data_IF_944713137281
#
_entry.id   IF_944713137281
#
_cell.length_a   1.000
_cell.length_b   1.000
_cell.length_c   1.000
_cell.angle_alpha   90.00
_cell.angle_beta   90.00
_cell.angle_gamma   90.00
#
_symmetry.space_group_name_H-M   'P 1'
#
loop_
_entity.id
_entity.type
_entity.pdbx_description
1 polymer ?
#
# COMPACT_ATOMS: atom_id res chain seq x y z
N UNK A 1 1.15 -17.53 55.16
CA UNK A 1 0.24 -18.62 55.11
C UNK A 1 0.01 -19.01 56.87
N UNK A 2 -0.98 -18.80 57.01
CA UNK A 2 -1.95 -18.87 58.25
C UNK A 2 -2.22 -20.07 58.35
N UNK A 3 -2.16 -20.83 59.89
CA UNK A 3 -2.71 -22.41 59.89
C UNK A 3 -4.10 -22.38 59.90
N UNK A 4 -4.69 -22.80 59.29
CA UNK A 4 -6.50 -23.23 59.89
C UNK A 4 -6.45 -24.26 60.83
N UNK A 5 -6.86 -23.81 62.38
CA UNK A 5 -7.23 -25.16 63.30
C UNK A 5 -8.57 -25.33 62.79
N UNK A 6 -8.47 -26.81 62.67
CA UNK A 6 -9.89 -27.81 61.97
C UNK A 6 -10.49 -27.93 63.42
N UNK A 7 -11.39 -27.59 64.30
CA UNK A 7 -12.01 -28.36 65.38
C UNK A 7 -13.73 -28.66 64.93
N UNK A 8 -13.52 -29.86 64.82
CA UNK A 8 -15.21 -30.95 64.51
C UNK A 8 -15.53 -30.96 63.64
N UNK A 9 -15.07 -31.84 62.62
CA UNK A 9 -16.13 -31.99 61.28
C UNK A 9 -17.38 -32.63 61.40
N UNK A 10 -18.19 -31.93 61.53
CA UNK A 10 -19.80 -32.83 61.12
C UNK A 10 -20.25 -32.54 59.68
N UNK A 11 -20.26 -33.15 58.75
CA UNK A 11 -20.34 -33.28 57.21
C UNK A 11 -22.14 -32.98 57.60
N UNK A 12 -22.77 -31.80 57.55
CA UNK A 12 -24.12 -31.92 57.06
C UNK A 12 -24.64 -32.23 55.51
N UNK A 13 -25.35 -33.14 55.51
CA UNK A 13 -25.74 -33.31 53.79
C UNK A 13 -27.62 -32.41 54.16
N UNK A 14 -27.72 -32.00 52.77
CA UNK A 14 -28.62 -31.37 52.95
C UNK A 14 -29.39 -31.49 51.30
N UNK A 15 -30.54 -32.36 51.29
CA UNK A 15 -30.97 -31.91 49.93
C UNK A 15 -31.83 -30.88 49.34
N UNK A 16 -31.46 -30.60 48.14
CA UNK A 16 -31.57 -29.46 47.59
C UNK A 16 -32.42 -29.15 46.03
N UNK A 17 -33.57 -29.35 45.77
CA UNK A 17 -33.88 -28.89 44.46
C UNK A 17 -33.85 -27.84 43.63
N UNK A 18 -33.87 -27.72 42.44
CA UNK A 18 -33.79 -26.54 41.98
C UNK A 18 -33.66 -27.02 40.86
N UNK A 19 -34.82 -26.06 39.52
CA UNK A 19 -35.03 -26.49 38.34
C UNK A 19 -34.95 -28.11 38.10
N UNK A 20 -35.94 -28.93 39.15
CA UNK A 20 -36.03 -30.44 38.57
C UNK A 20 -34.67 -31.71 38.85
N UNK A 21 -34.11 -31.15 39.56
CA UNK A 21 -32.65 -32.01 39.49
C UNK A 21 -32.52 -31.70 41.17
N UNK A 22 -32.92 -32.74 41.67
CA UNK A 22 -32.47 -33.34 43.39
C UNK A 22 -30.69 -33.63 43.30
N UNK A 23 -30.11 -33.01 44.06
CA UNK A 23 -28.98 -33.01 44.29
C UNK A 23 -28.59 -33.38 45.89
N UNK A 24 -27.65 -33.73 46.29
CA UNK A 24 -27.05 -33.91 47.66
C UNK A 24 -25.69 -32.57 47.82
N UNK A 25 -26.26 -32.00 48.34
CA UNK A 25 -25.06 -30.87 48.42
C UNK A 25 -24.58 -30.97 50.34
N UNK A 26 -23.19 -31.04 50.00
CA UNK A 26 -22.15 -31.91 51.25
C UNK A 26 -21.69 -30.19 51.92
N UNK A 27 -22.49 -29.40 53.08
CA UNK A 27 -21.68 -28.69 53.67
C UNK A 27 -20.77 -28.85 55.00
N UNK A 28 -19.31 -27.99 55.15
CA UNK A 28 -18.79 -28.91 55.88
C UNK A 28 -18.86 -27.22 56.79
N UNK A 29 -18.77 -27.74 58.04
CA UNK A 29 -19.18 -26.68 59.16
C UNK A 29 -17.40 -26.12 60.05
N UNK A 30 -17.00 -25.18 60.15
CA UNK A 30 -16.20 -24.62 60.69
C UNK A 30 -16.61 -23.90 61.73
N UNK A 31 -15.13 -23.74 62.81
CA UNK A 31 -15.44 -22.70 64.06
C UNK A 31 -13.73 -21.84 63.81
N UNK A 32 -14.57 -20.53 63.41
CA UNK A 32 -13.15 -19.53 63.58
C UNK A 32 -12.51 -18.79 64.70
N UNK A 33 -11.50 -18.57 64.93
CA UNK A 33 -10.90 -18.74 66.43
C UNK A 33 -11.17 -17.73 67.00
N UNK A 34 -12.32 -17.08 67.04
CA UNK A 34 -13.39 -16.30 67.41
C UNK A 34 -14.55 -16.84 68.30
N UNK A 35 -14.53 -18.37 67.92
CA UNK A 35 -15.45 -19.22 68.66
C UNK A 35 -17.11 -18.82 67.30
N UNK A 36 -16.44 -18.43 66.18
CA UNK A 36 -18.17 -18.23 65.48
C UNK A 36 -18.27 -19.20 64.62
N UNK A 37 -19.43 -20.21 64.18
CA UNK A 37 -19.89 -21.03 63.33
C UNK A 37 -19.85 -20.70 61.95
N UNK A 38 -19.36 -21.66 60.75
CA UNK A 38 -19.36 -20.57 59.68
C UNK A 38 -19.46 -22.10 58.96
N UNK A 39 -20.27 -21.83 58.08
CA UNK A 39 -20.71 -23.17 57.18
C UNK A 39 -20.30 -22.75 55.76
N UNK A 40 -19.60 -23.89 55.18
CA UNK A 40 -19.25 -23.72 53.47
C UNK A 40 -19.33 -24.78 52.88
N UNK A 41 -19.92 -24.65 51.57
CA UNK A 41 -19.99 -25.90 50.57
C UNK A 41 -19.05 -26.57 50.62
N UNK A 42 -18.73 -27.86 50.28
CA UNK A 42 -17.54 -28.57 50.09
C UNK A 42 -17.38 -28.82 48.19
N UNK A 43 -16.58 -28.14 47.81
CA UNK A 43 -16.52 -28.13 46.76
C UNK A 43 -15.86 -26.71 46.27
N UNK A 44 -16.83 -25.70 46.33
CA UNK A 44 -16.49 -24.21 46.65
C UNK A 44 -14.63 -23.99 47.33
N UNK A 45 -14.12 -24.50 46.33
CA UNK A 45 -12.46 -23.57 46.64
C UNK A 45 -12.80 -21.96 46.93
N UNK A 46 -12.08 -21.41 47.54
CA UNK A 46 -12.05 -19.88 48.14
C UNK A 46 -11.86 -19.51 46.76
N UNK A 47 -12.26 -18.45 46.06
CA UNK A 47 -11.80 -17.54 45.32
C UNK A 47 -10.60 -16.67 45.75
N UNK A 48 -9.57 -16.66 44.94
CA UNK A 48 -8.32 -16.04 46.14
C UNK A 48 -9.23 -14.48 46.02
N UNK A 49 -8.50 -14.18 47.03
CA UNK A 49 -8.40 -12.47 47.73
C UNK A 49 -7.34 -11.87 46.54
N UNK A 50 -8.11 -10.99 45.90
CA UNK A 50 -7.75 -10.70 44.47
C UNK A 50 -6.09 -10.03 45.07
N UNK A 51 -5.19 -10.81 44.25
CA UNK A 51 -3.79 -10.63 44.43
C UNK A 51 -3.02 -9.03 44.15
N UNK A 52 -2.00 -8.99 44.30
CA UNK A 52 -0.79 -7.60 44.06
C UNK A 52 -0.93 -7.48 42.91
N UNK A 53 -0.90 -9.20 41.86
CA UNK A 53 -0.62 -9.29 40.60
C UNK A 53 -1.89 -8.91 39.81
N UNK A 54 -3.03 -8.63 40.35
CA UNK A 54 -4.08 -8.48 39.08
C UNK A 54 -4.43 -6.67 39.35
N UNK A 55 -3.80 -6.24 40.52
CA UNK A 55 -3.51 -4.75 40.09
C UNK A 55 -2.15 -4.02 39.06
N UNK A 56 -1.47 -4.58 39.17
CA UNK A 56 0.06 -4.75 38.47
C UNK A 56 -0.69 -4.57 37.08
N UNK A 57 -1.22 -6.41 36.81
CA UNK A 57 -1.62 -6.60 35.18
C UNK A 57 -2.60 -5.37 35.00
N UNK A 58 -3.44 -4.85 35.70
CA UNK A 58 -3.92 -3.60 35.39
C UNK A 58 -3.40 -2.55 35.06
N UNK A 59 -2.56 -2.08 36.57
CA UNK A 59 -1.60 -0.97 35.99
C UNK A 59 -0.83 -0.99 34.31
N UNK A 60 -0.25 -1.94 34.27
CA UNK A 60 0.79 -2.67 32.95
C UNK A 60 -0.45 -1.88 31.44
N UNK A 61 -1.61 -2.60 32.18
CA UNK A 61 -2.76 -2.73 30.54
C UNK A 61 -3.24 -1.24 30.27
N UNK A 62 -3.58 -0.54 30.94
CA UNK A 62 -3.92 1.18 31.07
C UNK A 62 -2.24 1.30 30.62
N UNK A 63 -1.40 1.27 31.36
CA UNK A 63 -0.30 1.77 30.32
C UNK A 63 -0.05 1.85 29.16
N UNK A 64 0.03 0.18 28.56
CA UNK A 64 0.01 -0.29 26.79
C UNK A 64 -0.99 0.80 26.29
N UNK A 65 -2.13 0.70 26.97
CA UNK A 65 -3.00 1.78 26.16
C UNK A 65 -2.91 3.56 26.19
N UNK A 66 -2.18 4.05 27.16
CA UNK A 66 -1.64 4.83 27.26
C UNK A 66 -0.74 5.14 25.79
N UNK A 67 -0.01 4.21 25.80
CA UNK A 67 1.51 4.56 25.00
C UNK A 67 0.75 3.93 23.36
N UNK A 68 -0.39 3.53 23.41
CA UNK A 68 -0.64 2.95 22.10
C UNK A 68 -1.63 4.72 21.45
N UNK A 69 -2.47 5.55 22.34
CA UNK A 69 -3.03 6.62 21.90
C UNK A 69 -1.70 7.36 21.95
N UNK A 70 -0.97 7.49 22.66
CA UNK A 70 0.33 8.52 21.97
C UNK A 70 1.13 8.50 21.14
N UNK A 71 1.07 7.01 20.76
CA UNK A 71 2.09 6.77 19.22
C UNK A 71 1.01 6.99 18.25
N UNK A 72 -0.24 6.57 18.43
CA UNK A 72 -0.93 6.98 17.36
C UNK A 72 -1.25 8.74 16.67
N UNK A 73 -1.35 9.33 18.12
CA UNK A 73 -1.61 10.66 18.26
C UNK A 73 -0.25 11.18 17.28
N UNK A 74 0.64 10.86 17.70
CA UNK A 74 1.99 11.20 16.88
C UNK A 74 1.75 10.73 15.81
N UNK A 75 1.68 9.57 15.01
CA UNK A 75 1.55 9.40 13.72
C UNK A 75 0.75 10.26 12.74
N UNK A 76 0.14 10.69 13.31
CA UNK A 76 -1.40 11.29 12.20
C UNK A 76 -1.03 12.78 12.35
N UNK A 77 0.08 13.26 13.06
CA UNK A 77 0.88 14.28 13.18
C UNK A 77 1.14 15.25 12.15
N UNK A 78 0.89 16.05 10.98
CA UNK A 78 1.79 16.25 9.86
C UNK A 78 2.99 16.53 9.89
N UNK A 79 4.05 16.11 8.63
CA UNK A 79 3.59 15.22 8.01
C UNK A 79 2.71 13.82 7.89
N UNK A 80 1.94 13.22 8.17
CA UNK A 80 1.40 11.74 8.63
C UNK A 80 2.28 10.71 8.05
N UNK A 81 2.49 9.75 9.05
CA UNK A 81 3.44 8.93 8.85
C UNK A 81 2.49 7.24 9.55
N UNK A 82 2.43 6.30 8.26
CA UNK A 82 1.70 5.71 8.61
C UNK A 82 2.30 4.47 9.67
N UNK A 83 1.76 3.66 10.06
CA UNK A 83 2.46 2.19 10.74
C UNK A 83 2.99 1.64 9.68
N UNK A 84 2.79 1.21 8.73
CA UNK A 84 3.49 0.41 7.88
C UNK A 84 4.81 0.61 7.36
N UNK A 85 4.91 2.39 7.71
CA UNK A 85 6.04 3.03 7.43
C UNK A 85 7.08 2.95 8.29
N UNK A 86 6.69 2.35 9.39
CA UNK A 86 7.62 1.85 10.59
C UNK A 86 8.59 0.69 10.44
N UNK A 87 9.75 0.93 10.96
CA UNK A 87 11.01 -0.36 11.13
C UNK A 87 9.97 -1.84 11.56
N UNK A 88 9.61 -1.49 12.98
CA UNK A 88 8.33 -1.75 14.05
C UNK A 88 6.77 -2.02 13.63
N UNK A 89 6.93 -2.69 11.87
CA UNK A 89 5.42 -2.61 11.31
C UNK A 89 4.41 -3.04 12.38
N UNK A 90 4.59 -3.95 13.46
CA UNK A 90 4.36 -4.47 14.46
C UNK A 90 4.37 -4.68 15.72
N UNK A 91 4.39 -3.24 15.53
CA UNK A 91 4.50 -2.39 16.98
C UNK A 91 3.63 -2.50 18.26
N UNK A 92 2.50 -2.73 17.46
CA UNK A 92 1.10 -2.83 18.24
C UNK A 92 0.74 -4.09 19.07
N UNK A 93 1.57 -5.00 18.45
CA UNK A 93 1.59 -6.43 18.77
C UNK A 93 2.84 -6.60 19.68
N UNK A 94 3.82 -6.36 19.72
CA UNK A 94 4.85 -5.93 20.53
C UNK A 94 4.68 -5.19 21.44
N UNK A 95 3.64 -4.51 21.58
CA UNK A 95 3.44 -3.64 22.91
C UNK A 95 1.95 -4.16 23.63
N UNK A 96 1.32 -4.94 23.00
CA UNK A 96 0.61 -5.83 23.73
C UNK A 96 1.12 -7.41 24.13
N UNK A 97 2.72 -7.64 23.92
CA UNK A 97 3.00 -8.66 24.18
C UNK A 97 4.13 -7.95 25.70
N UNK A 98 4.61 -6.97 25.42
CA UNK A 98 5.22 -6.32 26.77
C UNK A 98 4.94 -6.94 28.26
N UNK A 99 5.98 -7.07 29.14
CA UNK A 99 5.67 -7.72 30.47
C UNK A 99 6.07 -6.51 31.17
N UNK A 100 6.19 -5.57 30.83
CA UNK A 100 7.19 -4.74 31.97
C UNK A 100 6.82 -3.31 31.14
N UNK A 101 6.97 -2.22 32.32
CA UNK A 101 6.75 -1.01 31.66
C UNK A 101 8.36 0.11 31.19
N UNK A 102 9.34 -0.83 32.26
CA UNK A 102 10.97 -0.53 31.23
C UNK A 102 10.35 -1.17 28.81
N UNK A 103 10.24 -1.67 29.04
CA UNK A 103 9.96 -2.57 27.71
C UNK A 103 9.02 -2.16 27.36
N UNK A 104 7.65 -1.38 27.44
CA UNK A 104 6.89 -0.79 27.15
C UNK A 104 7.70 0.76 26.82
N UNK A 105 7.74 1.06 27.87
CA UNK A 105 9.09 2.64 27.03
C UNK A 105 10.17 2.32 25.89
N UNK A 106 10.67 1.48 26.21
CA UNK A 106 11.99 1.07 25.21
C UNK A 106 11.45 0.95 24.07
N UNK A 107 10.02 0.36 23.84
CA UNK A 107 9.51 0.01 22.35
C UNK A 107 8.42 1.51 21.73
N UNK A 108 8.64 2.33 23.02
CA UNK A 108 7.68 3.79 23.09
C UNK A 108 8.69 4.52 22.24
N UNK A 109 9.79 4.63 22.79
CA UNK A 109 11.00 5.67 22.65
C UNK A 109 11.55 4.89 21.16
N UNK A 110 11.86 3.74 21.28
CA UNK A 110 12.08 3.01 19.48
C UNK A 110 11.07 3.89 18.29
N UNK A 111 10.05 3.61 18.83
CA UNK A 111 8.26 4.24 17.53
C UNK A 111 8.28 5.20 17.41
N UNK A 112 8.63 6.01 18.29
CA UNK A 112 8.46 8.26 18.48
C UNK A 112 9.90 8.41 17.94
N UNK A 113 11.42 8.01 17.94
CA UNK A 113 12.37 7.86 16.95
C UNK A 113 12.35 7.90 15.63
N UNK A 114 11.43 6.65 15.32
CA UNK A 114 11.33 6.14 13.79
C UNK A 114 10.43 6.68 13.15
N UNK A 115 9.11 7.36 13.78
CA UNK A 115 8.23 7.87 14.10
C UNK A 115 8.59 9.60 13.22
N UNK A 116 9.44 10.00 14.31
CA UNK A 116 10.60 11.20 13.55
C UNK A 116 11.36 11.56 12.92
N UNK A 117 12.08 10.57 12.82
CA UNK A 117 13.46 10.16 11.58
C UNK A 117 12.02 10.16 9.74
N UNK A 118 11.33 8.91 10.38
CA UNK A 118 10.48 9.75 8.68
C UNK A 118 9.51 10.69 8.31
N UNK A 119 9.22 11.15 9.29
CA UNK A 119 8.99 12.57 9.41
C UNK A 119 9.62 13.60 8.84
N UNK A 120 10.72 13.55 9.30
CA UNK A 120 12.05 14.60 8.79
C UNK A 120 12.26 14.22 7.55
N UNK A 121 12.24 13.32 7.02
CA UNK A 121 12.46 12.50 6.04
C UNK A 121 11.62 13.04 4.62
N UNK A 122 9.84 12.99 5.65
CA UNK A 122 9.13 13.53 4.97
C UNK A 122 8.99 15.11 4.75
N UNK A 123 9.51 15.61 6.11
CA UNK A 123 9.83 17.28 5.77
C UNK A 123 10.81 17.61 5.26
N UNK A 124 12.47 16.65 5.13
CA UNK A 124 13.52 17.37 4.32
C UNK A 124 12.96 16.98 2.52
N UNK A 125 11.52 16.34 2.04
CA UNK A 125 11.69 16.64 1.19
C UNK A 125 10.77 18.11 0.75
N UNK A 126 10.43 19.10 1.93
CA UNK A 126 9.78 20.22 1.93
C UNK A 126 10.77 21.45 2.14
N UNK A 127 11.83 21.45 2.66
CA UNK A 127 13.11 22.23 3.22
C UNK A 127 14.46 22.24 2.73
N UNK A 128 14.77 21.63 1.61
CA UNK A 128 15.93 21.63 0.83
C UNK A 128 15.66 22.54 -0.53
N UNK A 129 14.99 23.02 -0.94
CA UNK A 129 14.36 23.17 -2.18
C UNK A 129 14.99 25.05 -2.42
N UNK A 130 15.53 25.65 -1.37
CA UNK A 130 15.85 27.09 -1.58
C UNK A 130 17.11 27.21 -1.36
N UNK A 131 18.53 26.53 -1.19
CA UNK A 131 19.65 26.91 -1.05
C UNK A 131 20.52 25.46 -1.85
N UNK A 132 20.89 25.57 -2.99
CA UNK A 132 21.43 24.90 -3.75
C UNK A 132 20.94 24.12 -4.63
N UNK A 133 20.82 24.31 -6.01
CA UNK A 133 20.88 23.52 -6.97
C UNK A 133 19.52 22.21 -6.99
N UNK A 134 19.52 22.68 -8.40
CA UNK A 134 18.12 22.17 -9.07
C UNK A 134 18.81 20.74 -8.54
N UNK A 135 17.45 19.49 -8.23
CA UNK A 135 17.75 18.35 -8.25
C UNK A 135 16.20 18.26 -8.34
N UNK A 136 15.65 18.09 -9.73
CA UNK A 136 14.29 18.21 -10.28
C UNK A 136 13.77 16.98 -9.79
N UNK A 137 12.65 16.58 -9.00
CA UNK A 137 12.35 15.16 -8.62
C UNK A 137 11.52 14.77 -10.08
N UNK A 138 12.42 13.73 -10.72
CA UNK A 138 11.89 13.22 -11.41
C UNK A 138 10.91 12.28 -11.02
N UNK A 139 9.46 12.59 -11.23
CA UNK A 139 8.15 11.96 -10.95
C UNK A 139 8.41 10.47 -12.16
N UNK A 140 9.19 10.57 -13.36
CA UNK A 140 9.48 9.21 -14.44
C UNK A 140 10.19 8.27 -13.67
N UNK A 141 10.30 8.22 -11.86
CA UNK A 141 11.21 7.36 -11.98
C UNK A 141 10.61 5.98 -11.99
N UNK A 142 11.73 5.08 -12.47
CA UNK A 142 11.46 3.87 -13.15
C UNK A 142 10.90 3.22 -11.85
N UNK A 143 10.26 2.05 -11.68
CA UNK A 143 10.18 1.22 -10.54
C UNK A 143 11.37 1.02 -9.63
N UNK A 144 11.82 1.85 -8.15
CA UNK A 144 12.98 1.47 -7.86
C UNK A 144 13.25 0.25 -7.17
N UNK A 145 13.37 -1.00 -7.82
CA UNK A 145 13.93 -1.61 -7.56
C UNK A 145 15.26 -1.81 -6.71
N UNK A 146 14.97 -2.07 -5.36
CA UNK A 146 16.21 -2.18 -4.89
C UNK A 146 17.13 -3.04 -5.48
N UNK A 147 18.98 -2.88 -4.82
CA UNK A 147 20.19 -3.16 -5.56
C UNK A 147 20.04 -4.94 -5.74
N UNK A 148 18.90 -5.14 -4.39
CA UNK A 148 19.01 -6.34 -4.15
C UNK A 148 17.98 -7.58 -5.72
N UNK A 149 16.58 -6.68 -5.65
CA UNK A 149 15.51 -7.33 -5.81
C UNK A 149 16.16 -7.12 -7.56
N UNK A 150 17.43 -6.14 -8.50
CA UNK A 150 17.80 -6.40 -9.02
C UNK A 150 18.51 -7.20 -9.70
N UNK A 151 19.31 -7.51 -8.96
CA UNK A 151 20.50 -8.60 -8.76
C UNK A 151 19.82 -9.78 -8.65
N UNK A 152 18.75 -10.40 -7.95
CA UNK A 152 17.56 -11.72 -7.91
C UNK A 152 17.59 -11.77 -9.52
N UNK A 153 16.42 -10.46 -10.19
CA UNK A 153 16.09 -10.98 -11.46
C UNK A 153 17.49 -11.35 -12.51
N UNK A 154 18.41 -10.49 -12.41
CA UNK A 154 19.71 -11.16 -13.15
C UNK A 154 20.44 -12.25 -12.59
N UNK A 155 20.34 -12.51 -11.46
CA UNK A 155 20.65 -13.91 -11.21
C UNK A 155 19.86 -15.12 -11.77
N UNK A 156 18.60 -14.73 -11.44
CA UNK A 156 17.34 -15.89 -12.19
C UNK A 156 17.62 -15.67 -13.65
N UNK A 157 18.11 -15.20 -14.49
CA UNK A 157 18.21 -15.01 -15.66
C UNK A 157 19.33 -15.39 -16.38
N UNK A 158 20.19 -15.47 -15.43
CA UNK A 158 21.87 -16.21 -15.70
C UNK A 158 21.83 -17.55 -15.59
N UNK A 159 21.17 -18.13 -14.55
CA UNK A 159 20.74 -19.65 -13.54
C UNK A 159 20.30 -20.48 -14.22
N UNK A 160 20.25 -21.12 -14.83
CA UNK A 160 18.74 -21.58 -15.81
C UNK A 160 18.33 -23.06 -15.40
N UNK A 161 18.70 -22.95 -14.28
CA UNK A 161 17.76 -24.81 -12.85
C UNK A 161 16.96 -24.01 -11.82
N UNK A 162 16.09 -23.50 -12.25
CA UNK A 162 14.98 -23.35 -11.68
C UNK A 162 14.50 -24.67 -10.52
N UNK A 163 14.66 -25.83 -10.90
CA UNK A 163 14.43 -26.88 -10.19
C UNK A 163 14.95 -27.25 -8.82
N UNK A 164 16.24 -26.29 -8.76
CA UNK A 164 17.06 -26.31 -7.52
C UNK A 164 16.74 -24.95 -6.61
N UNK A 165 16.08 -23.96 -7.03
CA UNK A 165 15.45 -22.58 -6.86
C UNK A 165 14.59 -22.74 -5.24
N UNK A 166 14.76 -22.34 -4.33
CA UNK A 166 13.94 -22.15 -3.15
C UNK A 166 12.59 -21.29 -3.60
N UNK A 167 11.57 -22.02 -3.42
CA UNK A 167 9.82 -21.26 -3.35
C UNK A 167 10.02 -19.51 -2.95
N UNK A 168 11.02 -19.41 -1.87
CA UNK A 168 11.00 -17.88 -1.40
C UNK A 168 11.48 -16.92 -2.83
N UNK A 169 13.03 -17.98 -3.52
CA UNK A 169 13.72 -17.29 -4.81
C UNK A 169 12.41 -16.88 -5.57
N UNK A 170 12.29 -17.99 -6.27
CA UNK A 170 10.93 -17.75 -7.76
C UNK A 170 10.12 -16.74 -6.70
N UNK A 171 9.58 -17.02 -6.24
CA UNK A 171 8.46 -15.95 -5.35
C UNK A 171 9.25 -14.27 -5.93
N UNK A 172 9.92 -14.09 -5.22
CA UNK A 172 10.69 -12.88 -5.37
C UNK A 172 11.05 -12.73 -7.10
N UNK A 173 11.69 -13.61 -7.60
CA UNK A 173 12.14 -13.38 -9.37
C UNK A 173 10.33 -13.55 -9.84
N UNK A 174 9.54 -13.42 -9.51
CA UNK A 174 8.10 -14.21 -10.30
C UNK A 174 7.43 -12.15 -10.02
N UNK A 175 7.65 -11.53 -8.57
CA UNK A 175 7.19 -10.61 -8.30
C UNK A 175 7.93 -9.70 -9.09
N UNK A 176 9.28 -9.46 -9.64
CA UNK A 176 10.23 -8.75 -10.02
C UNK A 176 9.47 -8.64 -11.40
N UNK A 177 9.45 -9.53 -11.84
CA UNK A 177 9.03 -9.72 -13.63
C UNK A 177 7.77 -9.55 -13.92
N UNK A 178 6.62 -9.47 -12.54
CA UNK A 178 5.09 -8.93 -13.17
C UNK A 178 5.12 -7.69 -12.86
N UNK A 179 6.25 -6.50 -12.20
CA UNK A 179 6.71 -5.41 -12.17
C UNK A 179 6.96 -4.74 -12.86
N UNK A 180 7.92 -5.36 -13.68
CA UNK A 180 8.84 -5.13 -14.79
C UNK A 180 8.09 -5.27 -15.77
N UNK A 181 7.11 -6.22 -16.53
CA UNK A 181 6.43 -6.59 -17.56
C UNK A 181 5.87 -5.09 -18.13
N UNK A 182 6.57 -4.93 -19.65
CA UNK A 182 6.00 -3.74 -20.52
C UNK A 182 7.97 -2.96 -20.37
N UNK A 183 8.77 -3.07 -19.38
CA UNK A 183 9.44 -2.17 -19.56
C UNK A 183 10.91 -3.18 -20.56
N UNK A 184 11.34 -2.17 -21.52
CA UNK A 184 11.84 -3.03 -22.86
C UNK A 184 12.86 -3.86 -22.56
N UNK A 185 13.88 -3.41 -21.21
CA UNK A 185 15.27 -4.14 -20.70
C UNK A 185 14.80 -5.33 -20.01
N UNK A 186 13.39 -5.94 -19.70
CA UNK A 186 13.07 -6.91 -18.50
C UNK A 186 12.38 -7.54 -19.02
N UNK A 187 11.66 -7.36 -20.24
CA UNK A 187 10.54 -8.12 -20.69
C UNK A 187 11.70 -9.59 -21.24
N UNK A 188 11.62 -10.31 -20.43
CA UNK A 188 12.45 -11.54 -20.44
C UNK A 188 10.50 -12.78 -20.38
N UNK A 189 9.93 -12.62 -21.52
CA UNK A 189 8.35 -13.61 -21.09
C UNK A 189 9.65 -14.79 -21.01
N UNK A 190 9.97 -15.22 -21.79
CA UNK A 190 10.46 -16.97 -21.53
C UNK A 190 10.70 -17.11 -19.89
N UNK A 191 11.55 -16.56 -19.14
CA UNK A 191 12.30 -16.16 -17.92
C UNK A 191 10.58 -16.09 -16.73
N UNK A 192 10.01 -15.31 -17.13
CA UNK A 192 8.57 -15.14 -16.51
C UNK A 192 7.68 -15.92 -16.68
N UNK A 193 7.56 -16.85 -17.33
CA UNK A 193 6.88 -17.98 -18.10
C UNK A 193 7.40 -19.22 -17.12
N UNK A 194 9.02 -19.28 -17.19
CA UNK A 194 9.22 -20.79 -16.30
C UNK A 194 9.31 -20.67 -14.94
N UNK A 195 9.67 -19.63 -14.22
CA UNK A 195 9.24 -19.42 -13.03
C UNK A 195 8.14 -19.13 -12.40
N UNK A 196 6.81 -19.02 -13.33
CA UNK A 196 5.75 -19.00 -12.57
C UNK A 196 4.99 -20.42 -13.40
N UNK A 197 5.52 -20.92 -14.25
CA UNK A 197 5.46 -22.80 -14.15
C UNK A 197 6.13 -23.24 -12.99
N UNK A 198 7.01 -23.22 -12.42
CA UNK A 198 7.81 -23.69 -11.72
C UNK A 198 7.27 -23.43 -10.50
N UNK A 199 6.87 -22.39 -10.16
CA UNK A 199 6.06 -21.91 -8.88
C UNK A 199 4.61 -22.87 -8.67
N UNK A 200 4.06 -22.86 -9.97
CA UNK A 200 2.80 -23.78 -10.03
C UNK A 200 2.55 -25.17 -9.64
N UNK A 201 3.78 -25.54 -10.26
CA UNK A 201 3.80 -27.11 -9.76
C UNK A 201 4.58 -27.23 -8.63
N UNK A 202 5.53 -26.74 -7.64
CA UNK A 202 5.52 -26.76 -6.19
C UNK A 202 4.93 -26.23 -5.50
N UNK A 203 4.34 -24.94 -5.17
CA UNK A 203 3.58 -24.39 -4.75
C UNK A 203 2.10 -23.31 -5.37
N UNK A 204 0.94 -23.78 -5.64
CA UNK A 204 0.01 -23.31 -6.51
C UNK A 204 -0.16 -22.09 -5.76
N UNK A 205 -0.64 -22.18 -4.47
CA UNK A 205 -1.17 -21.62 -3.74
C UNK A 205 -0.10 -20.07 -3.47
N UNK A 206 1.48 -20.04 -3.23
CA UNK A 206 1.93 -19.08 -3.20
C UNK A 206 2.36 -18.51 -4.73
N UNK A 207 2.25 -19.09 -5.91
CA UNK A 207 2.52 -18.99 -7.08
C UNK A 207 0.91 -17.64 -7.04
N UNK A 208 0.07 -17.79 -7.28
CA UNK A 208 -1.22 -17.42 -7.18
C UNK A 208 -1.38 -16.01 -6.16
N UNK A 209 -0.80 -16.42 -4.81
CA UNK A 209 -0.95 -14.93 -4.09
C UNK A 209 0.42 -14.03 -4.48
N UNK A 210 0.90 -14.54 -5.27
CA UNK A 210 2.25 -13.76 -5.73
C UNK A 210 1.63 -12.98 -7.03
N UNK A 211 1.25 -13.62 -8.13
CA UNK A 211 0.75 -12.89 -8.86
C UNK A 211 -0.47 -11.92 -8.21
N UNK A 212 -1.42 -12.23 -7.26
CA UNK A 212 -2.33 -10.99 -6.90
C UNK A 212 -1.22 -9.97 -5.88
N UNK A 213 -0.50 -10.12 -5.33
CA UNK A 213 0.17 -9.48 -4.48
C UNK A 213 1.21 -8.04 -5.48
N UNK A 214 1.94 -8.47 -6.30
CA UNK A 214 2.47 -8.05 -7.66
C UNK A 214 1.32 -7.31 -8.93
N UNK A 215 0.35 -7.64 -8.32
CA UNK A 215 -1.20 -6.77 -9.62
C UNK A 215 -1.64 -5.40 -8.25
N UNK A 216 -1.51 -5.80 -6.95
CA UNK A 216 -2.25 -4.66 -6.36
C UNK A 216 -0.67 -3.86 -6.02
N UNK A 217 0.23 -4.09 -6.62
CA UNK A 217 1.54 -3.40 -6.21
C UNK A 217 1.67 -2.50 -7.43
N UNK A 218 1.50 -3.23 -8.49
CA UNK A 218 1.48 -2.24 -9.59
C UNK A 218 0.59 -1.48 -9.72
N UNK A 219 -0.61 -1.80 -9.25
CA UNK A 219 -2.43 -0.82 -9.16
C UNK A 219 -1.66 0.52 -8.34
N UNK A 220 -0.83 0.47 -7.39
CA UNK A 220 -0.43 1.21 -6.42
C UNK A 220 0.39 2.07 -7.01
N UNK A 221 1.89 1.44 -7.97
CA UNK A 221 2.98 2.36 -8.66
C UNK A 221 1.67 3.26 -9.41
N UNK A 222 0.65 2.37 -9.91
CA UNK A 222 0.33 3.69 -10.88
C UNK A 222 -0.34 4.38 -10.68
N UNK A 223 -1.01 4.57 -9.01
CA UNK A 223 -2.02 4.92 -8.80
C UNK A 223 -3.65 4.72 -9.42
N UNK A 224 -4.09 3.52 -9.48
CA UNK A 224 -5.17 2.66 -10.04
C UNK A 224 -5.96 2.48 -9.21
N UNK A 225 -7.03 2.33 -9.26
CA UNK A 225 -8.24 2.23 -8.33
C UNK A 225 -8.60 0.83 -8.94
N UNK A 226 -8.66 -0.43 -8.02
CA UNK A 226 -8.94 -1.52 -8.60
C UNK A 226 -10.52 -1.22 -9.35
N UNK A 227 -11.33 -0.76 -9.08
CA UNK A 227 -12.48 -0.22 -9.59
C UNK A 227 -12.51 0.16 -11.16
N UNK A 228 -11.73 0.72 -11.38
CA UNK A 228 -11.11 1.05 -12.70
C UNK A 228 -11.19 -0.05 -13.73
N UNK A 229 -10.91 -1.30 -13.47
CA UNK A 229 -10.28 -2.66 -14.23
C UNK A 229 -12.05 -3.44 -14.41
N UNK A 230 -11.33 -4.15 -15.47
CA UNK A 230 -12.69 -5.14 -15.84
C UNK A 230 -12.46 -6.16 -14.49
N UNK A 231 -13.70 -6.37 -14.84
CA UNK A 231 -14.52 -7.47 -13.98
C UNK A 231 -14.06 -8.51 -13.58
N UNK A 232 -13.21 -9.71 -14.30
CA UNK A 232 -12.24 -10.20 -14.16
C UNK A 232 -10.82 -10.66 -13.96
N UNK A 233 -10.51 -9.26 -13.97
CA UNK A 233 -8.95 -8.86 -12.90
C UNK A 233 -9.63 -8.45 -11.76
N UNK A 234 -10.50 -7.60 -11.59
CA UNK A 234 -10.81 -7.31 -10.01
C UNK A 234 -11.56 -8.47 -8.80
N UNK A 235 -11.60 -9.68 -9.57
CA UNK A 235 -12.04 -11.22 -9.09
C UNK A 235 -10.66 -12.00 -9.01
N UNK A 236 -9.77 -11.51 -10.10
CA UNK A 236 -8.09 -11.81 -10.17
C UNK A 236 -7.51 -11.32 -8.62
N UNK A 237 -7.96 -10.46 -8.75
CA UNK A 237 -7.43 -9.32 -7.50
C UNK A 237 -7.94 -9.70 -6.31
N UNK A 238 -9.11 -10.18 -5.98
CA UNK A 238 -9.51 -10.43 -4.72
C UNK A 238 -9.21 -11.67 -4.43
N UNK A 239 -8.46 -12.72 -5.06
CA UNK A 239 -8.32 -14.02 -4.78
C UNK A 239 -9.55 -14.66 -4.86
N UNK A 240 -10.57 -14.38 -5.88
CA UNK A 240 -11.43 -14.94 -6.33
C UNK A 240 -11.52 -16.16 -7.18
N UNK A 241 -10.69 -16.17 -7.91
CA UNK A 241 -9.86 -16.88 -9.01
C UNK A 241 -8.71 -18.11 -9.08
N UNK A 242 -9.43 -19.03 -8.92
CA UNK A 242 -8.59 -20.72 -8.21
C UNK A 242 -7.91 -21.31 -9.41
N UNK A 243 -8.76 -20.94 -10.77
CA UNK A 243 -8.52 -21.94 -11.63
C UNK A 243 -6.73 -21.47 -12.18
N UNK A 244 -6.00 -22.35 -12.97
CA UNK A 244 -4.67 -22.43 -12.48
C UNK A 244 -4.72 -21.31 -14.79
N UNK A 245 -5.23 -22.48 -15.27
CA UNK A 245 -5.43 -21.42 -16.92
C UNK A 245 -5.84 -20.18 -16.79
N UNK A 246 -7.10 -20.06 -16.05
CA UNK A 246 -7.90 -18.47 -15.42
C UNK A 246 -7.30 -17.69 -15.15
N UNK A 247 -6.10 -18.20 -13.88
CA UNK A 247 -5.50 -17.20 -13.31
C UNK A 247 -4.33 -16.83 -14.45
N UNK A 248 -3.40 -17.72 -15.29
CA UNK A 248 -2.69 -17.39 -16.71
C UNK A 248 -3.25 -16.20 -17.35
N UNK A 249 -4.60 -16.40 -18.14
CA UNK A 249 -4.86 -15.76 -18.66
C UNK A 249 -5.72 -14.52 -18.22
N UNK A 250 -6.29 -14.30 -17.50
CA UNK A 250 -6.43 -13.30 -16.37
C UNK A 250 -5.35 -12.23 -15.75
N UNK A 251 -4.30 -12.74 -15.65
CA UNK A 251 -3.29 -11.92 -15.23
C UNK A 251 -2.81 -11.03 -16.36
N UNK A 252 -2.40 -11.75 -17.72
CA UNK A 252 -1.98 -11.44 -18.79
C UNK A 252 -2.91 -10.14 -19.10
N UNK A 253 -4.07 -10.06 -18.92
CA UNK A 253 -5.14 -8.93 -19.40
C UNK A 253 -4.56 -8.02 -17.97
N UNK A 254 -4.90 -8.41 -16.93
CA UNK A 254 -4.73 -7.39 -15.90
C UNK A 254 -3.06 -6.42 -15.97
N UNK A 255 -2.25 -6.70 -16.35
CA UNK A 255 -0.97 -6.38 -16.48
C UNK A 255 -0.87 -5.32 -17.44
N UNK A 256 -1.98 -5.73 -18.66
CA UNK A 256 -1.90 -5.10 -20.09
C UNK A 256 -2.84 -3.66 -19.52
N UNK A 257 -3.90 -4.20 -19.21
CA UNK A 257 -5.06 -2.82 -18.60
C UNK A 257 -4.14 -2.07 -17.54
N UNK A 258 -3.78 -2.62 -16.27
CA UNK A 258 -3.01 -1.55 -15.75
C UNK A 258 -1.75 -0.71 -15.91
N UNK A 259 -1.36 -1.33 -17.01
CA UNK A 259 -0.41 -1.08 -17.64
C UNK A 259 -0.30 0.57 -18.91
N UNK A 260 -1.58 -0.06 -19.29
CA UNK A 260 -2.63 0.84 -20.03
C UNK A 260 -2.99 2.15 -19.24
N UNK A 261 -4.09 2.01 -18.32
CA UNK A 261 -4.74 2.78 -17.66
C UNK A 261 -3.34 3.37 -16.60
N UNK A 262 -2.52 3.24 -16.37
CA UNK A 262 -1.02 4.00 -15.64
C UNK A 262 -0.52 4.48 -17.07
N UNK A 263 0.14 4.28 -17.85
CA UNK A 263 0.18 5.10 -18.88
C UNK A 263 -0.72 6.34 -18.93
N UNK A 264 -2.01 5.91 -19.69
CA UNK A 264 -3.19 6.87 -19.93
C UNK A 264 -3.35 7.94 -18.54
N UNK A 265 -3.32 7.87 -17.92
CA UNK A 265 -3.26 8.65 -16.67
C UNK A 265 -2.17 10.17 -16.28
N UNK A 266 -0.63 8.74 -16.38
CA UNK A 266 0.50 9.60 -16.40
C UNK A 266 0.77 10.90 -17.64
N UNK A 267 -0.09 10.61 -18.89
CA UNK A 267 0.06 11.29 -20.19
C UNK A 267 -1.03 12.38 -19.54
N UNK A 268 -2.52 11.92 -19.32
CA UNK A 268 -3.26 13.21 -19.27
C UNK A 268 -3.21 13.92 -18.08
N UNK A 269 -2.38 14.01 -16.68
CA UNK A 269 -1.81 14.65 -15.54
C UNK A 269 -0.91 15.88 -16.08
N UNK A 270 -0.16 14.98 -17.27
CA UNK A 270 1.40 16.00 -17.88
C UNK A 270 0.64 17.04 -18.68
N UNK A 271 -0.49 16.65 -19.78
CA UNK A 271 -0.91 17.07 -20.64
C UNK A 271 -1.93 17.87 -20.24
N UNK A 272 -2.66 17.72 -19.33
CA UNK A 272 -3.53 18.64 -18.29
C UNK A 272 -2.87 19.92 -17.60
N UNK A 273 -1.56 19.55 -17.36
CA UNK A 273 -0.77 20.44 -16.56
C UNK A 273 0.11 21.92 -17.44
N UNK A 274 0.48 21.01 -18.50
CA UNK A 274 1.28 22.02 -19.44
C UNK A 274 -0.32 22.78 -20.63
N UNK A 275 -1.47 22.29 -20.62
CA UNK A 275 -2.53 23.12 -20.81
C UNK A 275 -2.97 24.06 -20.03
N UNK A 276 -2.80 23.89 -19.18
CA UNK A 276 -2.61 24.88 -17.47
C UNK A 276 -2.27 25.47 -17.41
N UNK A 277 -0.70 25.74 -17.96
CA UNK A 277 0.38 26.50 -17.75
C UNK A 277 0.12 27.09 -18.89
N UNK A 278 0.18 27.00 -19.92
CA UNK A 278 0.02 27.47 -21.73
C UNK A 278 -1.02 28.24 -20.94
N UNK A 279 -2.52 27.82 -20.59
CA UNK A 279 -3.55 28.81 -20.47
C UNK A 279 -3.20 30.44 -19.41
N UNK A 280 -2.30 30.18 -18.41
CA UNK A 280 -1.75 30.92 -17.16
C UNK A 280 -0.68 32.19 -18.28
N UNK A 281 0.33 31.30 -18.81
CA UNK A 281 0.88 32.19 -19.40
C UNK A 281 0.45 33.25 -20.69
N UNK A 282 -0.94 32.86 -21.29
CA UNK A 282 -1.72 33.90 -22.22
C UNK A 282 -2.32 35.25 -21.29
N UNK A 283 -2.25 35.15 -19.49
CA UNK A 283 -2.45 36.14 -18.89
C UNK A 283 -0.99 37.03 -18.83
N UNK A 284 0.02 36.36 -18.29
CA UNK A 284 1.19 36.72 -18.09
C UNK A 284 2.13 35.90 -17.94
N UNK A 285 3.51 35.90 -18.46
CA UNK A 285 4.42 35.08 -18.95
C UNK A 285 5.42 35.89 -17.83
N UNK A 286 5.40 35.08 -16.69
CA UNK A 286 6.54 35.26 -15.45
C UNK A 286 8.07 34.19 -15.52
N UNK A 287 8.71 34.77 -14.87
CA UNK A 287 10.20 33.54 -15.16
C UNK A 287 9.73 31.79 -14.76
N UNK A 288 8.88 31.99 -13.24
CA UNK A 288 8.96 31.12 -12.78
C UNK A 288 7.72 30.21 -13.69
N UNK A 289 7.49 30.52 -14.86
CA UNK A 289 6.38 29.62 -15.53
C UNK A 289 7.06 29.28 -16.83
N UNK A 290 7.96 30.04 -16.79
CA UNK A 290 9.02 29.97 -18.33
C UNK A 290 9.25 28.60 -17.77
N UNK A 291 9.91 28.74 -16.50
CA UNK A 291 10.70 27.24 -16.12
C UNK A 291 10.08 26.23 -15.78
N UNK A 292 8.44 26.60 -15.46
CA UNK A 292 7.67 25.06 -15.10
C UNK A 292 7.13 24.66 -16.29
N UNK A 293 6.64 25.48 -17.42
CA UNK A 293 6.94 25.06 -19.03
C UNK A 293 8.43 24.59 -19.89
N UNK A 294 9.02 24.52 -19.28
CA UNK A 294 10.17 24.52 -19.60
C UNK A 294 10.54 22.79 -18.92
N UNK A 295 10.41 22.32 -17.75
CA UNK A 295 10.36 21.27 -17.01
C UNK A 295 9.28 20.37 -17.75
N UNK A 296 7.83 20.59 -17.50
CA UNK A 296 7.11 19.81 -18.55
C UNK A 296 7.09 19.54 -19.75
N UNK A 297 8.22 20.54 -20.76
CA UNK A 297 8.39 20.43 -22.12
C UNK A 297 8.95 18.53 -22.06
N UNK A 298 10.53 18.90 -21.22
CA UNK A 298 11.66 17.82 -20.73
C UNK A 298 11.06 16.70 -20.78
N UNK A 299 9.74 17.16 -19.90
CA UNK A 299 8.59 15.38 -19.20
C UNK A 299 8.60 14.89 -20.35
N UNK A 300 7.61 15.64 -21.62
CA UNK A 300 6.92 15.29 -22.99
C UNK A 300 7.61 14.58 -23.34
N UNK A 301 9.48 15.36 -23.47
CA UNK A 301 10.24 14.80 -24.57
C UNK A 301 10.68 13.05 -23.77
N UNK A 302 10.74 12.92 -22.91
CA UNK A 302 11.45 11.81 -22.24
C UNK A 302 10.32 10.69 -22.13
N UNK A 303 9.10 10.89 -22.19
CA UNK A 303 7.92 10.18 -22.71
C UNK A 303 7.96 9.56 -24.11
N UNK A 304 8.24 10.25 -24.99
CA UNK A 304 8.98 9.00 -26.48
C UNK A 304 10.40 8.43 -26.26
N UNK A 305 10.86 8.50 -24.82
CA UNK A 305 12.13 7.45 -25.21
C UNK A 305 11.92 6.73 -23.76
N UNK A 306 10.78 6.31 -23.45
CA UNK A 306 10.67 5.97 -22.30
C UNK A 306 10.65 4.57 -22.54
N UNK A 307 11.17 3.51 -21.53
CA UNK A 307 11.35 1.83 -21.66
C UNK A 307 10.27 1.24 -21.83
N UNK A 308 8.69 1.90 -20.79
CA UNK A 308 7.74 1.54 -21.20
C UNK A 308 7.00 1.42 -22.20
N UNK A 309 6.83 0.28 -22.70
CA UNK A 309 6.29 -0.10 -24.19
C UNK A 309 4.76 0.87 -23.85
N UNK A 310 4.01 0.71 -23.13
CA UNK A 310 2.47 1.03 -22.79
C UNK A 310 2.87 2.46 -23.06
N UNK A 311 3.82 3.09 -22.39
CA UNK A 311 3.34 4.62 -22.62
C UNK A 311 3.87 5.08 -23.80
N UNK A 312 4.92 4.37 -24.18
CA UNK A 312 5.69 4.20 -25.52
C UNK A 312 4.60 4.14 -26.80
N UNK A 313 3.41 3.51 -26.53
CA UNK A 313 2.52 3.39 -27.28
C UNK A 313 1.76 4.21 -27.27
N UNK A 314 0.85 5.20 -26.53
CA UNK A 314 0.20 6.10 -25.98
C UNK A 314 0.79 7.34 -26.50
N UNK A 315 1.97 7.54 -26.56
CA UNK A 315 2.85 8.59 -26.79
C UNK A 315 2.44 8.42 -28.08
N UNK A 316 2.98 7.55 -29.21
CA UNK A 316 2.77 7.45 -30.34
C UNK A 316 1.57 7.30 -31.28
N UNK A 317 0.66 7.25 -30.24
CA UNK A 317 -0.84 7.09 -30.84
C UNK A 317 -1.13 8.72 -30.91
N UNK A 318 -0.85 9.39 -29.70
CA UNK A 318 -1.28 10.71 -29.43
C UNK A 318 -0.15 11.32 -30.17
N UNK A 319 1.11 11.13 -31.13
CA UNK A 319 2.19 11.85 -31.23
C UNK A 319 1.95 13.48 -31.82
N UNK A 320 0.50 13.34 -32.64
CA UNK A 320 0.08 14.69 -33.06
C UNK A 320 -0.06 15.78 -32.54
N UNK A 321 -0.41 15.23 -30.96
CA UNK A 321 -1.24 16.16 -29.73
C UNK A 321 0.26 16.96 -29.23
N UNK A 322 1.37 15.48 -28.42
CA UNK A 322 2.24 16.17 -28.26
C UNK A 322 2.72 17.24 -28.96
N UNK A 323 3.43 17.29 -30.60
CA UNK A 323 3.94 17.98 -31.58
C UNK A 323 3.39 19.62 -31.35
N UNK A 324 2.23 19.57 -31.29
CA UNK A 324 0.96 20.85 -31.09
C UNK A 324 1.61 21.61 -29.56
N UNK A 325 1.32 20.45 -28.57
CA UNK A 325 2.01 21.13 -27.53
C UNK A 325 3.37 21.71 -27.31
N UNK A 326 4.44 20.81 -27.68
CA UNK A 326 5.62 21.32 -27.60
C UNK A 326 6.07 22.46 -28.43
N UNK A 327 4.83 23.20 -29.25
CA UNK A 327 5.31 24.13 -30.28
C UNK A 327 4.60 25.20 -29.65
N UNK A 328 3.45 24.61 -28.77
CA UNK A 328 3.09 25.85 -28.01
C UNK A 328 3.78 26.41 -27.13
N UNK A 329 3.99 25.09 -26.31
CA UNK A 329 5.07 25.66 -25.16
C UNK A 329 6.47 26.29 -25.76
N UNK A 330 6.99 25.97 -27.18
CA UNK A 330 8.47 26.79 -27.23
C UNK A 330 7.67 27.87 -27.83
N UNK A 331 6.47 28.58 -28.47
CA UNK A 331 6.49 29.59 -28.63
C UNK A 331 6.77 31.08 -27.26
N UNK A 332 5.71 30.16 -26.71
CA UNK A 332 5.48 30.85 -25.34
C UNK A 332 6.80 31.36 -24.43
N UNK A 333 8.08 30.26 -24.84
CA UNK A 333 9.43 30.15 -24.10
C UNK A 333 10.42 31.05 -24.98
N UNK A 334 10.10 31.26 -26.13
CA UNK A 334 10.78 32.39 -27.48
C UNK A 334 10.28 33.73 -26.63
N UNK A 335 8.77 33.50 -26.49
CA UNK A 335 8.68 35.23 -26.46
C UNK A 335 8.91 36.04 -25.51
N UNK A 336 10.05 36.98 -25.44
CA UNK A 336 10.71 38.28 -24.82
C UNK A 336 9.59 38.53 -24.34
N UNK A 337 9.79 39.15 -23.11
CA UNK A 337 9.13 40.00 -22.16
C UNK A 337 8.82 41.32 -22.32
N UNK A 338 8.16 41.63 -23.83
CA UNK A 338 7.94 43.34 -23.85
C UNK A 338 7.15 43.47 -23.75
N UNK A 339 6.75 44.33 -22.70
CA UNK A 339 5.67 44.70 -22.05
C UNK A 339 4.98 45.75 -22.93
N UNK A 340 3.80 45.49 -23.39
CA UNK A 340 3.05 45.94 -24.21
C UNK A 340 1.15 45.60 -23.94
N UNK A 341 0.61 46.39 -22.89
CA UNK A 341 -0.72 45.94 -22.67
C UNK A 341 -1.14 45.23 -24.12
N UNK A 342 -1.74 44.30 -24.09
CA UNK A 342 -3.03 43.56 -25.65
C UNK A 342 -3.90 43.97 -25.26
N UNK A 343 -4.41 45.78 -25.46
CA UNK A 343 -5.61 45.35 -26.09
C UNK A 343 -5.77 45.03 -27.38
N UNK A 344 -6.77 44.33 -27.56
CA UNK A 344 -7.25 43.78 -28.88
C UNK A 344 -6.68 42.51 -29.42
N UNK A 345 -7.85 41.23 -29.22
CA UNK A 345 -7.81 40.56 -29.59
C UNK A 345 -8.77 40.44 -30.92
N UNK A 346 -8.44 39.42 -31.96
CA UNK A 346 -8.56 38.01 -31.51
C UNK A 346 -7.56 37.06 -32.16
N UNK A 347 -7.30 36.10 -31.68
CA UNK A 347 -6.71 34.47 -32.24
C UNK A 347 -7.37 34.41 -32.12
N UNK A 348 -7.83 33.81 -33.55
CA UNK A 348 -9.04 32.30 -34.07
C UNK A 348 -7.77 31.60 -34.25
N UNK A 349 -7.92 30.63 -33.01
CA UNK A 349 -7.46 29.27 -33.13
C UNK A 349 -8.19 28.96 -32.04
N UNK A 350 -9.97 28.51 -32.61
CA UNK A 350 -10.94 27.37 -32.10
C UNK A 350 -10.26 25.59 -31.90
N UNK A 351 -10.22 25.73 -30.75
CA UNK A 351 -9.57 24.37 -30.69
C UNK A 351 -10.58 23.52 -30.68
N UNK A 352 -11.03 22.41 -31.37
CA UNK A 352 -12.18 22.05 -31.37
C UNK A 352 -12.34 20.82 -29.69
N UNK A 353 -12.87 21.40 -29.24
CA UNK A 353 -13.20 20.65 -27.98
C UNK A 353 -13.90 19.46 -28.11
N UNK A 354 -14.48 19.55 -29.54
CA UNK A 354 -15.42 18.57 -30.07
C UNK A 354 -14.86 17.31 -30.54
N UNK A 355 -13.76 17.40 -30.98
CA UNK A 355 -13.15 16.29 -31.23
C UNK A 355 -12.59 15.36 -30.34
N UNK A 356 -12.46 15.52 -29.29
CA UNK A 356 -11.95 14.78 -28.20
C UNK A 356 -12.75 13.99 -27.68
N UNK A 357 -13.81 14.29 -27.64
CA UNK A 357 -15.26 13.74 -27.30
C UNK A 357 -15.73 12.89 -28.18
N UNK A 358 -15.00 13.41 -29.58
CA UNK A 358 -16.13 11.89 -30.31
C UNK A 358 -14.97 11.28 -30.80
N UNK A 359 -13.38 11.58 -30.65
CA UNK A 359 -11.98 10.12 -30.56
C UNK A 359 -12.52 9.15 -29.25
N UNK A 360 -12.86 9.71 -28.08
CA UNK A 360 -13.37 8.98 -27.38
C UNK A 360 -14.25 8.04 -27.48
N UNK A 361 -14.89 8.70 -27.83
CA UNK A 361 -16.38 7.86 -28.41
C UNK A 361 -16.81 6.79 -28.96
N UNK A 362 -15.84 6.91 -30.02
CA UNK A 362 -15.61 5.98 -31.06
C UNK A 362 -14.64 4.84 -30.87
N UNK A 363 -13.92 4.87 -29.69
CA UNK A 363 -12.74 3.91 -29.36
C UNK A 363 -13.36 3.19 -28.06
N UNK A 364 -14.27 3.98 -27.04
CA UNK A 364 -15.27 2.70 -26.55
C UNK A 364 -16.65 2.54 -27.20
N UNK A 365 -16.64 2.59 -28.30
CA UNK A 365 -18.19 2.21 -29.40
C UNK A 365 -17.41 0.96 -30.04
N UNK A 366 -15.85 1.36 -30.10
CA UNK A 366 -15.62 0.10 -30.93
C UNK A 366 -14.75 -0.98 -30.30
N UNK A 367 -13.99 -0.78 -28.72
CA UNK A 367 -13.92 -1.43 -27.65
C UNK A 367 -15.17 -2.53 -27.45
N UNK A 368 -16.40 -1.56 -27.44
CA UNK A 368 -17.77 -2.36 -26.75
C UNK A 368 -18.10 -3.12 -28.11
N UNK A 369 -18.00 -2.68 -29.30
CA UNK A 369 -18.22 -3.82 -30.75
C UNK A 369 -17.67 -4.96 -31.03
N UNK A 370 -16.66 -5.07 -30.64
CA UNK A 370 -15.58 -6.60 -30.48
C UNK A 370 -15.98 -7.08 -29.05
N UNK A 371 -16.45 -6.62 -27.90
CA UNK A 371 -17.04 -7.72 -27.19
C UNK A 371 -18.28 -8.51 -27.22
N UNK A 372 -19.15 -8.30 -28.25
CA UNK A 372 -20.13 -8.74 -28.65
C UNK A 372 -20.01 -9.33 -29.94
N UNK A 373 -19.23 -9.79 -30.67
CA UNK A 373 -18.96 -10.27 -31.78
C UNK A 373 -17.61 -11.87 -31.78
N UNK A 374 -17.51 -11.75 -30.11
CA UNK A 374 -17.17 -13.31 -29.61
C UNK A 374 -17.67 -13.14 -28.78
#
# INVERSE_FOLDING_TARGET
MGEEYVVDLKDIKWKHQWNGNTGDITYRVYQDPNGKKVIRKVGEESIPKKSSDQKEAKKLTDFCKRVREEVNEVLNQDPVVFSSELSDNNWDDLLSSAKTEQEINELRDRVLADIETKRNAKKGKHKREDEKGEDIHDNNRKPKLGDEDKKNYEDFLKNGILNEVEDNKLKSGLEVAIRLEGEKEYDDEKTRKEIEEELWKRNPQLCRSTIVTSLKERLKDNNINADELSEEVKKLINGEITNEDKVKTIKEQAIKEIGQKGAERKWTTLFNKAKSLLEEAKKSITEKLKKDLKIIQEQIKSLGSETNSYLASFYSSNKGQVERLEKSISTVLNQNQTGSELTGTPWGIVIPVSLVVVAIAVVIVLVRKRRQVK
#
